data_IF_776402433193
#
_entry.id   IF_776402433193
#
_cell.length_a   1.000
_cell.length_b   1.000
_cell.length_c   1.000
_cell.angle_alpha   90.00
_cell.angle_beta   90.00
_cell.angle_gamma   90.00
#
_symmetry.space_group_name_H-M   'P 1'
#
loop_
_entity.id
_entity.type
_entity.pdbx_description
1 polymer ?
#
# COMPACT_ATOMS: atom_id res chain seq x y z
N UNK A 1 -24.20 -5.09 65.41
CA UNK A 1 -24.02 -5.67 64.37
C UNK A 1 -24.66 -5.06 63.35
N UNK A 2 -23.95 -4.87 62.47
CA UNK A 2 -24.27 -3.88 61.38
C UNK A 2 -25.21 -4.37 60.09
N UNK A 3 -25.97 -4.55 59.55
CA UNK A 3 -26.17 -5.10 58.59
C UNK A 3 -25.99 -4.42 57.42
N UNK A 4 -25.22 -4.78 56.49
CA UNK A 4 -24.49 -4.40 54.98
C UNK A 4 -25.65 -4.93 53.90
N UNK A 5 -26.27 -4.07 53.34
CA UNK A 5 -27.14 -4.40 52.23
C UNK A 5 -25.90 -3.94 50.86
N UNK A 6 -25.37 -5.18 50.13
CA UNK A 6 -24.96 -5.13 49.10
C UNK A 6 -25.91 -5.00 47.50
N UNK A 7 -25.87 -3.84 46.97
CA UNK A 7 -26.23 -3.36 46.13
C UNK A 7 -25.94 -3.78 44.52
N UNK A 8 -26.38 -4.97 43.98
CA UNK A 8 -26.03 -5.35 42.69
C UNK A 8 -26.08 -4.43 41.63
N UNK A 9 -25.15 -3.51 41.15
CA UNK A 9 -25.46 -3.02 40.06
C UNK A 9 -25.64 -4.00 38.82
N UNK A 10 -26.69 -3.91 37.98
CA UNK A 10 -27.01 -4.71 37.04
C UNK A 10 -26.13 -3.92 36.06
N UNK A 11 -24.97 -4.46 34.95
CA UNK A 11 -24.38 -3.44 33.73
C UNK A 11 -25.25 -3.98 32.47
N UNK A 12 -26.22 -3.20 32.35
CA UNK A 12 -26.54 -3.22 30.82
C UNK A 12 -25.65 -3.78 29.58
N UNK A 13 -25.82 -4.34 29.30
CA UNK A 13 -24.66 -4.93 28.10
C UNK A 13 -25.58 -4.35 26.87
N UNK A 14 -25.18 -3.05 26.52
CA UNK A 14 -25.61 -2.77 25.22
C UNK A 14 -24.92 -3.53 23.84
N UNK A 15 -25.68 -4.43 23.54
CA UNK A 15 -25.09 -4.83 22.21
C UNK A 15 -25.31 -3.95 20.76
N UNK A 16 -24.56 -3.60 20.48
CA UNK A 16 -24.44 -3.07 19.26
C UNK A 16 -24.88 -3.66 17.95
N UNK A 17 -26.13 -3.50 17.39
CA UNK A 17 -26.71 -4.22 16.51
C UNK A 17 -26.12 -3.68 15.38
N UNK A 18 -25.27 -5.07 14.32
CA UNK A 18 -24.71 -4.21 13.34
C UNK A 18 -25.46 -4.05 12.54
N UNK A 19 -25.89 -2.67 11.33
CA UNK A 19 -26.64 -2.42 11.18
C UNK A 19 -27.10 -3.39 9.73
N UNK A 20 -27.28 -4.49 9.42
CA UNK A 20 -27.44 -5.02 8.23
C UNK A 20 -28.20 -4.52 7.29
N UNK A 21 -27.25 -4.26 6.22
CA UNK A 21 -27.97 -3.69 4.59
C UNK A 21 -28.77 -5.08 3.79
N UNK A 22 -29.78 -4.10 3.39
CA UNK A 22 -29.70 -5.40 1.83
C UNK A 22 -29.84 -5.35 0.67
N UNK A 23 -29.02 -6.54 -0.36
CA UNK A 23 -28.63 -6.24 -1.92
C UNK A 23 -29.56 -7.58 -1.89
N UNK A 24 -30.65 -7.06 -2.90
CA UNK A 24 -31.66 -8.28 -3.59
C UNK A 24 -32.44 -8.62 -2.12
N UNK A 25 -32.26 -9.80 -2.42
CA UNK A 25 -32.85 -10.71 -1.27
C UNK A 25 -31.80 -10.96 -0.15
N UNK A 26 -30.54 -10.39 -0.01
CA UNK A 26 -29.24 -11.18 1.06
C UNK A 26 -29.38 -9.70 1.69
N UNK A 27 -29.10 -10.41 2.95
CA UNK A 27 -28.70 -9.42 4.05
C UNK A 27 -27.18 -9.17 3.98
N UNK A 28 -26.43 -7.70 4.45
CA UNK A 28 -25.07 -8.31 4.52
C UNK A 28 -24.75 -6.90 5.24
N UNK A 29 -23.08 -7.41 6.20
CA UNK A 29 -22.77 -6.35 6.78
C UNK A 29 -21.62 -5.38 5.93
N UNK A 30 -22.27 -3.85 5.70
CA UNK A 30 -22.17 -2.94 4.92
C UNK A 30 -20.18 -2.26 4.83
N UNK A 31 -19.99 -2.24 6.41
CA UNK A 31 -18.30 -3.09 6.41
C UNK A 31 -17.19 -3.89 5.70
N UNK A 32 -18.05 -5.16 5.18
CA UNK A 32 -17.32 -6.33 4.58
C UNK A 32 -17.67 -6.28 3.42
N UNK A 33 -18.76 -5.77 2.96
CA UNK A 33 -19.42 -5.61 1.55
C UNK A 33 -20.11 -4.08 0.80
N UNK A 34 -20.33 -4.40 -0.29
CA UNK A 34 -20.59 -3.02 -1.01
C UNK A 34 -21.55 -3.87 -2.41
N UNK A 35 -22.62 -3.01 -2.18
CA UNK A 35 -24.44 -3.56 -2.90
C UNK A 35 -23.99 -2.74 -4.35
N UNK A 36 -23.61 -3.75 -5.59
CA UNK A 36 -23.91 -3.02 -7.15
C UNK A 36 -25.13 -3.45 -7.51
N UNK A 37 -25.78 -2.50 -8.37
CA UNK A 37 -26.87 -3.03 -9.01
C UNK A 37 -28.33 -3.62 -8.62
N UNK A 38 -28.19 -3.40 -7.45
CA UNK A 38 -29.20 -3.64 -6.10
C UNK A 38 -29.38 -5.33 -5.87
N UNK A 39 -28.60 -5.98 -6.79
CA UNK A 39 -28.76 -7.27 -6.67
C UNK A 39 -27.02 -8.56 -6.63
N UNK A 40 -25.73 -7.16 -6.79
CA UNK A 40 -24.40 -8.00 -6.42
C UNK A 40 -23.96 -7.47 -5.37
N UNK A 41 -23.47 -8.80 -4.53
CA UNK A 41 -22.29 -8.32 -3.66
C UNK A 41 -21.24 -8.22 -3.99
N UNK A 42 -20.15 -7.05 -3.86
CA UNK A 42 -18.62 -7.42 -3.95
C UNK A 42 -17.93 -7.11 -2.42
N UNK A 43 -17.15 -7.29 -2.26
CA UNK A 43 -16.27 -7.56 -0.71
C UNK A 43 -15.45 -6.14 -0.82
N UNK A 44 -15.23 -5.70 0.41
CA UNK A 44 -13.92 -4.64 0.56
C UNK A 44 -12.71 -5.41 0.84
N UNK A 45 -11.91 -5.01 0.26
CA UNK A 45 -10.51 -5.81 0.43
C UNK A 45 -9.48 -4.37 0.68
N UNK A 46 -8.83 -4.27 1.82
CA UNK A 46 -7.99 -3.38 2.51
C UNK A 46 -8.22 -1.79 2.14
N UNK A 47 -10.11 -2.20 2.38
CA UNK A 47 -10.58 -0.52 2.46
C UNK A 47 -11.04 -0.56 0.76
N UNK A 48 -10.98 -0.98 -0.16
CA UNK A 48 -11.49 -0.66 -1.26
C UNK A 48 -12.75 -1.45 -1.60
N UNK A 49 -14.06 -0.88 -1.85
CA UNK A 49 -15.26 -1.45 -2.21
C UNK A 49 -15.23 -2.01 -3.23
N UNK A 50 -14.64 -3.18 -3.35
CA UNK A 50 -14.72 -3.83 -5.21
C UNK A 50 -15.57 -2.84 -6.36
N UNK A 51 -15.47 -3.02 -7.16
CA UNK A 51 -16.19 -2.45 -8.69
C UNK A 51 -16.37 -3.61 -9.28
N UNK A 52 -18.00 -3.57 -9.93
CA UNK A 52 -18.62 -4.42 -10.15
C UNK A 52 -18.55 -4.44 -11.95
N UNK A 53 -17.70 -5.52 -12.64
CA UNK A 53 -17.16 -5.33 -14.10
C UNK A 53 -18.40 -6.60 -14.87
N UNK A 54 -19.54 -6.84 -15.41
CA UNK A 54 -19.83 -7.81 -15.92
C UNK A 54 -20.09 -9.30 -15.13
N UNK A 55 -20.39 -9.02 -13.84
CA UNK A 55 -20.40 -10.26 -13.14
C UNK A 55 -20.06 -9.98 -11.95
N UNK A 56 -18.40 -10.09 -12.17
CA UNK A 56 -17.20 -10.13 -11.95
C UNK A 56 -16.84 -8.88 -10.72
N UNK A 57 -16.46 -8.66 -9.41
CA UNK A 57 -15.71 -8.19 -8.69
C UNK A 57 -14.32 -7.80 -9.21
N UNK A 58 -13.85 -6.63 -9.32
CA UNK A 58 -12.42 -6.62 -9.62
C UNK A 58 -11.54 -5.24 -8.84
N UNK A 59 -10.39 -4.75 -8.35
CA UNK A 59 -10.18 -4.04 -8.33
C UNK A 59 -9.51 -2.97 -9.02
N UNK A 60 -9.95 -1.52 -8.62
CA UNK A 60 -10.21 -0.04 -9.52
C UNK A 60 -8.23 -0.09 -9.45
N UNK A 61 -7.00 -0.65 -8.86
CA UNK A 61 -6.31 -0.06 -8.65
C UNK A 61 -5.28 -1.44 -9.78
N UNK A 62 -6.35 -1.99 -10.43
CA UNK A 62 -5.17 -3.04 -11.28
C UNK A 62 -6.22 -2.84 -12.08
N UNK A 63 -7.40 -2.89 -12.31
CA UNK A 63 -8.59 -3.14 -13.60
C UNK A 63 -9.50 -2.36 -13.74
N UNK A 64 -9.95 -2.02 -15.14
CA UNK A 64 -11.00 -1.16 -15.53
C UNK A 64 -12.30 -1.75 -16.06
N UNK A 65 -13.36 -1.61 -15.99
CA UNK A 65 -14.35 -1.91 -16.96
C UNK A 65 -14.65 -1.06 -18.32
N UNK A 66 -14.67 -1.81 -19.25
CA UNK A 66 -14.61 -1.04 -20.61
C UNK A 66 -16.20 -0.78 -20.92
N UNK A 67 -16.32 0.44 -21.53
CA UNK A 67 -18.08 0.80 -22.05
C UNK A 67 -18.64 -0.07 -22.57
N UNK A 68 -20.14 0.19 -22.60
CA UNK A 68 -20.85 -1.39 -23.46
C UNK A 68 -20.62 -0.78 -25.14
N UNK A 69 -20.98 -1.57 -25.92
CA UNK A 69 -21.80 -2.79 -25.60
C UNK A 69 -21.05 -3.91 -25.19
N UNK A 70 -19.84 -3.87 -25.07
CA UNK A 70 -18.97 -5.26 -24.74
C UNK A 70 -18.26 -5.00 -23.59
N UNK A 71 -18.99 -4.59 -22.20
CA UNK A 71 -18.13 -4.26 -21.23
C UNK A 71 -17.83 -5.38 -20.37
N UNK A 72 -16.10 -5.57 -20.60
CA UNK A 72 -15.10 -6.12 -19.93
C UNK A 72 -14.40 -5.54 -19.20
N UNK A 73 -13.55 -6.73 -18.64
CA UNK A 73 -11.96 -6.54 -17.10
C UNK A 73 -11.15 -6.54 -18.72
N UNK A 74 -11.00 -5.01 -18.34
CA UNK A 74 -8.62 -4.64 -18.98
C UNK A 74 -8.16 -4.42 -17.54
N UNK A 75 -7.01 -4.99 -17.95
CA UNK A 75 -6.19 -4.21 -17.02
C UNK A 75 -6.01 -2.65 -17.26
N UNK A 76 -5.70 -1.78 -16.56
CA UNK A 76 -5.35 -0.14 -16.43
C UNK A 76 -4.02 -0.04 -16.91
N UNK A 77 -3.75 0.65 -17.56
CA UNK A 77 -2.27 0.95 -18.22
C UNK A 77 -1.07 1.11 -17.10
N UNK A 78 0.16 -0.04 -17.76
CA UNK A 78 1.13 0.32 -17.09
C UNK A 78 1.49 1.69 -17.24
N UNK A 79 2.37 2.37 -15.97
CA UNK A 79 2.66 3.28 -16.12
C UNK A 79 3.78 3.27 -17.36
N UNK A 80 4.47 4.43 -18.06
CA UNK A 80 5.12 4.72 -19.08
C UNK A 80 6.52 4.22 -18.13
N UNK A 81 7.64 3.48 -18.88
CA UNK A 81 8.76 2.86 -18.29
C UNK A 81 9.77 4.47 -17.98
N UNK A 82 10.17 4.91 -16.51
CA UNK A 82 11.00 5.87 -16.22
C UNK A 82 10.26 6.69 -15.57
N UNK A 83 8.81 7.24 -15.60
CA UNK A 83 8.15 8.02 -15.52
C UNK A 83 8.22 7.96 -13.82
N UNK A 84 8.26 9.08 -13.24
CA UNK A 84 8.94 8.97 -12.04
C UNK A 84 7.32 9.61 -11.19
N UNK A 85 6.75 8.85 -10.06
CA UNK A 85 6.05 8.38 -9.52
C UNK A 85 6.06 8.31 -7.99
N UNK A 86 5.43 9.07 -6.92
CA UNK A 86 5.09 8.40 -5.74
C UNK A 86 3.98 7.72 -5.26
N UNK A 87 3.84 6.87 -4.33
CA UNK A 87 2.84 6.08 -3.77
C UNK A 87 1.92 6.54 -2.61
N UNK A 88 0.97 6.34 -2.11
CA UNK A 88 -0.46 6.89 -1.07
C UNK A 88 -0.60 5.52 -0.48
N UNK A 89 -0.88 5.80 0.53
CA UNK A 89 -1.87 4.70 1.41
C UNK A 89 -3.73 5.07 0.98
N UNK A 90 -4.18 4.16 0.63
CA UNK A 90 -5.39 4.11 0.16
C UNK A 90 -6.31 3.26 1.15
N UNK A 91 -6.65 3.20 1.82
CA UNK A 91 -7.69 2.66 3.05
C UNK A 91 -8.34 3.33 3.58
N UNK A 92 -9.93 3.85 3.22
CA UNK A 92 -10.70 4.76 3.91
C UNK A 92 -11.17 4.43 5.35
N UNK A 93 -11.26 3.07 5.86
CA UNK A 93 -11.15 2.55 6.99
C UNK A 93 -9.77 2.66 8.28
N UNK A 94 -8.81 3.46 7.56
CA UNK A 94 -7.58 3.38 8.57
C UNK A 94 -7.18 5.27 8.19
N UNK A 95 -8.00 6.11 8.56
CA UNK A 95 -8.05 7.02 8.53
C UNK A 95 -6.80 7.71 8.66
N UNK A 96 -6.05 7.82 10.11
CA UNK A 96 -5.04 8.11 10.11
C UNK A 96 -3.77 7.31 8.94
N UNK A 97 -4.18 6.41 8.11
CA UNK A 97 -3.31 6.16 7.27
C UNK A 97 -3.82 6.54 5.88
N UNK A 98 -4.93 6.67 5.51
CA UNK A 98 -5.60 7.01 4.07
C UNK A 98 -4.60 8.22 3.99
N UNK A 99 -4.31 8.34 2.80
CA UNK A 99 -3.74 9.58 2.06
C UNK A 99 -2.23 9.77 2.60
N UNK A 100 -1.72 8.81 3.50
CA UNK A 100 -0.47 9.11 3.93
C UNK A 100 0.60 8.74 2.73
N UNK A 101 1.66 9.13 2.46
CA UNK A 101 2.90 8.76 1.80
C UNK A 101 3.42 7.65 2.03
N UNK A 102 4.10 6.75 1.13
CA UNK A 102 4.98 6.00 1.46
C UNK A 102 6.58 6.78 1.42
N UNK A 103 7.19 6.21 2.19
CA UNK A 103 8.58 6.84 2.59
C UNK A 103 9.92 5.77 2.62
N UNK A 104 10.74 6.03 1.85
CA UNK A 104 11.96 5.40 2.40
C UNK A 104 12.77 5.81 3.17
N UNK A 105 13.13 4.56 3.93
CA UNK A 105 14.27 4.81 5.26
C UNK A 105 14.85 4.61 5.84
N UNK A 106 16.26 3.77 5.85
CA UNK A 106 17.18 2.91 6.50
C UNK A 106 17.14 1.65 5.53
N UNK A 107 17.20 1.66 4.43
CA UNK A 107 16.79 0.83 3.43
C UNK A 107 15.65 0.18 3.21
N UNK A 108 14.23 0.43 3.82
CA UNK A 108 13.16 -0.09 3.86
C UNK A 108 12.26 1.13 3.56
N UNK A 109 11.05 0.72 3.13
CA UNK A 109 9.66 1.56 2.30
C UNK A 109 9.05 1.23 3.93
N UNK A 110 8.32 2.65 4.06
CA UNK A 110 7.75 2.77 5.70
C UNK A 110 6.26 3.48 4.80
N UNK A 111 5.50 3.63 5.99
CA UNK A 111 4.07 4.38 5.69
C UNK A 111 3.88 5.38 6.58
N UNK A 112 3.44 6.67 5.80
CA UNK A 112 3.55 7.71 6.86
C UNK A 112 4.79 8.03 8.22
N UNK A 113 6.02 7.76 7.26
CA UNK A 113 7.30 8.04 7.44
C UNK A 113 7.65 9.33 6.98
N UNK A 114 8.91 9.47 7.34
CA UNK A 114 9.72 10.66 6.50
C UNK A 114 10.87 9.90 5.18
N UNK A 115 10.94 10.56 4.38
CA UNK A 115 12.12 10.30 3.81
C UNK A 115 13.57 10.74 4.29
N UNK A 116 14.06 9.65 4.37
CA UNK A 116 15.82 9.34 4.65
C UNK A 116 16.62 9.63 3.07
N UNK A 117 17.04 10.89 2.88
CA UNK A 117 18.15 10.86 1.96
C UNK A 117 19.60 11.95 2.09
N UNK A 118 20.42 11.75 1.16
CA UNK A 118 21.50 12.02 1.17
C UNK A 118 21.92 12.77 0.68
N UNK A 119 23.07 13.85 0.35
CA UNK A 119 23.49 14.22 -0.96
C UNK A 119 25.00 14.76 0.20
N UNK A 120 26.07 14.04 -0.83
CA UNK A 120 27.15 14.32 -0.61
C UNK A 120 27.81 15.88 -0.92
N UNK A 121 28.80 16.85 -0.48
CA UNK A 121 29.13 18.10 -0.50
C UNK A 121 29.66 18.46 -1.82
N UNK A 122 30.39 17.07 -2.31
CA UNK A 122 30.77 17.14 -3.48
C UNK A 122 30.05 17.54 -5.12
N UNK A 123 28.98 16.67 -4.33
CA UNK A 123 27.37 17.18 -5.40
C UNK A 123 26.97 18.33 -5.60
N UNK A 124 27.48 19.19 -4.40
CA UNK A 124 26.93 20.44 -4.02
C UNK A 124 24.74 20.92 -4.35
N UNK A 125 25.51 21.78 -5.15
CA UNK A 125 24.02 22.57 -5.25
C UNK A 125 22.99 21.64 -6.07
N UNK A 126 23.23 20.78 -6.82
CA UNK A 126 22.99 19.77 -7.66
C UNK A 126 21.24 19.20 -7.06
N UNK A 127 21.31 19.19 -5.12
CA UNK A 127 21.06 18.67 -4.66
C UNK A 127 19.70 19.88 -4.07
N UNK A 128 20.10 21.23 -4.19
CA UNK A 128 19.05 22.09 -3.44
C UNK A 128 17.65 21.95 -3.90
N UNK A 129 17.71 21.58 -5.37
CA UNK A 129 16.50 21.52 -6.47
C UNK A 129 16.00 20.72 -6.36
N UNK A 130 16.17 19.51 -5.50
CA UNK A 130 15.75 18.08 -5.36
C UNK A 130 14.39 18.49 -4.33
N UNK A 131 13.28 17.30 -4.39
CA UNK A 131 12.28 17.76 -4.19
C UNK A 131 11.74 17.17 -2.66
N UNK A 132 13.47 15.93 -2.38
CA UNK A 132 13.36 15.45 -1.02
C UNK A 132 12.02 14.65 -0.70
N UNK A 133 11.36 13.81 -1.87
CA UNK A 133 10.07 12.81 -1.77
C UNK A 133 10.70 12.08 -1.76
N UNK A 134 9.73 10.67 -1.33
CA UNK A 134 10.03 9.08 -1.77
C UNK A 134 9.50 8.85 -3.18
N UNK A 135 10.04 8.53 -4.13
CA UNK A 135 9.67 8.31 -5.54
C UNK A 135 10.06 6.96 -6.51
N UNK A 136 9.61 6.67 -7.42
CA UNK A 136 10.09 5.51 -8.07
C UNK A 136 9.95 5.69 -9.64
N UNK A 137 10.84 4.96 -10.15
CA UNK A 137 10.65 4.58 -11.50
C UNK A 137 10.41 3.11 -11.64
N UNK A 138 9.82 2.39 -12.60
CA UNK A 138 9.17 1.36 -13.20
C UNK A 138 9.65 1.22 -14.47
N UNK A 139 10.20 -0.09 -14.47
CA UNK A 139 10.83 -0.77 -15.75
C UNK A 139 10.37 -2.68 -16.06
N UNK A 140 9.52 -2.64 -16.26
CA UNK A 140 9.53 -4.14 -17.16
C UNK A 140 9.20 -5.03 -15.49
N UNK A 141 8.50 -4.43 -14.72
CA UNK A 141 7.84 -5.07 -13.69
C UNK A 141 9.25 -4.98 -12.61
N UNK A 142 10.06 -4.74 -12.56
CA UNK A 142 11.07 -3.92 -11.71
C UNK A 142 10.69 -2.22 -11.37
N UNK A 143 11.09 -2.40 -9.97
CA UNK A 143 11.19 -0.98 -8.82
C UNK A 143 12.15 -0.17 -9.08
N UNK A 144 12.39 0.46 -9.50
CA UNK A 144 13.94 1.19 -8.80
C UNK A 144 13.42 2.87 -8.20
N UNK A 145 14.42 3.09 -7.23
CA UNK A 145 14.02 4.49 -6.51
C UNK A 145 14.35 5.93 -7.27
N UNK A 146 13.56 6.42 -7.35
CA UNK A 146 13.71 7.74 -8.26
C UNK A 146 15.26 8.67 -7.77
N UNK A 147 16.13 8.36 -8.14
CA UNK A 147 17.54 9.03 -7.38
C UNK A 147 18.67 9.42 -8.46
N UNK A 148 19.46 10.19 -8.13
CA UNK A 148 20.22 10.62 -9.30
C UNK A 148 21.47 9.80 -9.02
N UNK A 149 21.92 9.30 -7.65
CA UNK A 149 23.02 8.46 -7.25
C UNK A 149 23.31 7.61 -8.63
N UNK A 150 24.80 7.34 -9.07
CA UNK A 150 25.05 6.31 -10.49
C UNK A 150 25.32 4.79 -9.82
N UNK A 151 24.46 3.93 -10.66
CA UNK A 151 23.96 2.96 -10.28
C UNK A 151 22.63 2.45 -9.68
N UNK A 152 21.91 3.60 -8.87
CA UNK A 152 20.66 3.93 -8.60
C UNK A 152 20.79 2.91 -7.32
N UNK A 153 19.37 2.64 -7.20
CA UNK A 153 18.63 2.18 -6.05
C UNK A 153 17.29 1.16 -6.31
N UNK A 154 17.90 -0.15 -6.30
CA UNK A 154 16.49 -1.27 -6.66
C UNK A 154 15.64 -1.37 -5.10
N UNK A 155 14.38 -1.37 -5.62
CA UNK A 155 13.58 -2.02 -4.27
C UNK A 155 13.50 -3.47 -4.91
N UNK A 156 12.97 -3.94 -3.68
CA UNK A 156 12.83 -5.53 -3.34
C UNK A 156 12.15 -6.17 -2.46
N UNK A 157 11.61 -7.00 -2.49
CA UNK A 157 10.79 -8.28 -2.00
C UNK A 157 11.38 -8.26 -1.14
N UNK A 158 11.83 -8.26 0.05
CA UNK A 158 12.27 -9.44 1.22
C UNK A 158 11.83 -10.35 1.65
N UNK A 159 12.68 -11.29 2.65
CA UNK A 159 12.37 -12.55 2.44
C UNK A 159 11.47 -12.97 3.24
N UNK A 160 10.71 -11.96 4.22
CA UNK A 160 9.59 -11.68 5.29
C UNK A 160 8.68 -10.79 5.08
N UNK A 161 8.61 -11.21 3.83
CA UNK A 161 7.59 -9.65 2.99
C UNK A 161 7.78 -8.37 3.32
N UNK A 162 8.58 -7.71 3.51
CA UNK A 162 9.22 -6.69 4.03
C UNK A 162 9.52 -5.85 2.60
N UNK A 163 9.70 -4.34 2.12
CA UNK A 163 9.98 -4.28 0.81
C UNK A 163 10.76 -3.27 0.78
N UNK A 164 12.01 -3.98 0.57
CA UNK A 164 13.42 -3.25 0.93
C UNK A 164 13.64 -2.42 -0.15
N UNK A 165 14.92 -1.63 -0.53
CA UNK A 165 15.75 -1.16 -1.23
C UNK A 165 17.24 -1.11 -1.09
N UNK A 166 18.23 -1.09 -2.44
CA UNK A 166 19.95 -1.85 -2.36
C UNK A 166 20.11 -0.47 -1.79
N UNK A 167 21.27 -0.53 -1.23
CA UNK A 167 22.37 0.88 -0.83
C UNK A 167 22.51 1.14 -2.10
N UNK A 168 23.26 2.40 -1.85
CA UNK A 168 23.63 3.31 -3.29
C UNK A 168 24.88 3.02 -3.82
N UNK A 169 25.28 2.58 -4.95
CA UNK A 169 26.70 1.43 -5.59
C UNK A 169 26.42 -0.07 -5.18
N UNK A 170 25.23 -0.77 -4.60
CA UNK A 170 25.56 -2.15 -4.34
C UNK A 170 24.41 -2.56 -4.41
N UNK A 171 24.45 -3.46 -5.27
CA UNK A 171 23.28 -5.34 -5.30
C UNK A 171 23.45 -5.72 -4.24
N UNK A 172 23.86 -5.38 -3.11
CA UNK A 172 23.53 -5.99 -2.05
C UNK A 172 21.98 -5.86 -1.51
N UNK A 173 21.42 -7.36 -1.49
CA UNK A 173 20.06 -7.53 -0.69
C UNK A 173 19.80 -9.01 0.01
N UNK A 174 18.83 -9.07 0.85
CA UNK A 174 18.83 -10.60 2.06
C UNK A 174 18.87 -11.34 0.89
N UNK A 175 19.09 -12.82 1.32
CA UNK A 175 18.84 -13.71 0.62
C UNK A 175 17.75 -14.38 0.82
N UNK A 176 17.42 -14.84 -0.47
CA UNK A 176 15.58 -14.92 -0.75
C UNK A 176 14.62 -13.62 -1.05
N UNK A 177 15.45 -12.68 -1.67
CA UNK A 177 14.83 -11.55 -2.01
C UNK A 177 14.44 -11.76 -3.75
N UNK A 178 13.29 -10.62 -3.94
CA UNK A 178 12.94 -10.54 -4.97
C UNK A 178 12.76 -9.44 -5.70
N UNK A 179 13.25 -9.32 -6.80
CA UNK A 179 13.23 -7.47 -7.32
C UNK A 179 11.78 -7.46 -8.47
N UNK A 180 11.57 -8.49 -9.16
CA UNK A 180 10.53 -8.52 -9.94
C UNK A 180 8.96 -8.90 -9.18
N UNK A 181 7.97 -8.35 -9.78
CA UNK A 181 6.63 -8.63 -9.45
C UNK A 181 6.11 -7.54 -8.91
N UNK A 182 6.78 -5.99 -9.05
CA UNK A 182 5.75 -4.64 -8.91
C UNK A 182 4.88 -4.20 -10.42
N UNK A 183 3.61 -4.83 -10.24
CA UNK A 183 2.46 -4.10 -11.01
C UNK A 183 2.52 -2.49 -10.79
N UNK A 184 2.27 -1.66 -11.61
CA UNK A 184 2.27 -0.21 -11.32
C UNK A 184 1.61 0.48 -12.42
N UNK A 185 0.26 0.85 -12.46
CA UNK A 185 -0.91 1.43 -13.11
C UNK A 185 -0.98 2.16 -13.00
N UNK A 186 -1.18 3.40 -14.09
CA UNK A 186 -2.02 4.90 -14.17
C UNK A 186 -2.97 4.85 -13.74
N UNK A 187 -3.52 6.03 -13.24
CA UNK A 187 -4.51 6.29 -12.32
C UNK A 187 -4.81 5.10 -11.78
N UNK A 188 -4.70 4.05 -11.18
CA UNK A 188 -4.47 2.47 -10.11
C UNK A 188 -3.47 2.98 -9.10
N UNK A 189 -3.29 1.55 -9.02
CA UNK A 189 -2.24 1.39 -7.60
C UNK A 189 -0.94 1.05 -8.22
N UNK A 190 0.07 0.73 -7.38
CA UNK A 190 1.32 0.08 -7.28
C UNK A 190 0.25 -1.59 -6.78
N UNK A 191 1.16 -2.80 -7.61
CA UNK A 191 0.22 -4.22 -6.70
C UNK A 191 1.52 -5.14 -6.66
N UNK A 192 1.22 -6.54 -5.73
CA UNK A 192 2.00 -7.15 -5.95
C UNK A 192 1.69 -8.50 -6.43
N UNK A 193 2.21 -8.84 -7.67
CA UNK A 193 1.85 -9.63 -8.88
C UNK A 193 2.20 -11.37 -8.64
N UNK A 194 3.69 -11.36 -7.31
CA UNK A 194 4.11 -12.31 -7.22
C UNK A 194 2.96 -12.91 -5.87
N UNK A 195 1.88 -12.43 -5.20
CA UNK A 195 1.30 -12.47 -3.87
C UNK A 195 0.33 -12.49 -4.16
N UNK A 196 -0.21 -13.04 -5.68
CA UNK A 196 -1.78 -13.18 -6.30
C UNK A 196 -2.76 -12.03 -5.83
N UNK A 197 -2.17 -10.49 -6.22
CA UNK A 197 -2.49 -9.62 -6.10
C UNK A 197 -3.68 -9.09 -4.68
N UNK A 198 -2.50 -10.22 -3.64
CA UNK A 198 -3.33 -9.83 -2.64
C UNK A 198 -2.86 -8.88 -1.46
N UNK A 199 -2.14 -7.49 -2.24
CA UNK A 199 -1.40 -6.19 -1.83
C UNK A 199 -0.85 -6.11 -0.94
N UNK A 200 -0.46 -5.52 -0.01
CA UNK A 200 -0.08 -4.76 0.94
C UNK A 200 -0.90 -4.50 2.28
N UNK A 201 0.39 -5.01 2.80
CA UNK A 201 -0.29 -4.43 4.64
C UNK A 201 0.95 -3.29 5.53
N UNK A 202 -0.15 -2.56 6.08
CA UNK A 202 0.54 -2.13 7.00
C UNK A 202 0.92 -2.10 8.24
N UNK A 203 1.95 -2.54 8.57
CA UNK A 203 2.26 -3.50 10.19
C UNK A 203 2.65 -2.07 11.11
N UNK A 204 1.86 -2.21 12.39
CA UNK A 204 2.76 -1.10 13.12
C UNK A 204 3.79 -1.07 13.55
N UNK A 205 4.64 0.72 14.17
CA UNK A 205 5.45 0.69 14.17
C UNK A 205 6.32 -0.52 15.62
N UNK A 206 7.43 -0.62 15.66
CA UNK A 206 7.74 -1.46 16.60
C UNK A 206 8.31 -0.55 17.80
N UNK A 207 7.78 -0.78 19.10
CA UNK A 207 8.53 0.36 19.65
C UNK A 207 10.12 0.39 20.09
N UNK A 208 11.11 -0.95 19.39
CA UNK A 208 12.27 -0.51 20.10
C UNK A 208 13.20 -0.08 19.13
N UNK A 209 12.39 0.78 17.96
CA UNK A 209 13.04 0.93 16.94
C UNK A 209 13.53 2.19 16.29
N UNK A 210 12.83 3.08 17.13
CA UNK A 210 13.35 4.28 16.66
C UNK A 210 12.81 4.88 15.25
N UNK A 211 12.11 3.82 14.57
CA UNK A 211 11.30 3.90 13.38
C UNK A 211 10.44 5.09 13.17
N UNK A 212 10.52 5.48 12.42
CA UNK A 212 9.48 7.11 11.69
C UNK A 212 8.42 6.44 10.95
N UNK A 213 7.13 6.10 11.14
CA UNK A 213 6.34 5.33 10.46
C UNK A 213 5.95 3.99 10.68
N UNK A 214 4.79 3.40 10.09
CA UNK A 214 4.45 1.93 10.18
C UNK A 214 5.44 1.41 8.80
N UNK A 215 5.67 -0.30 9.06
CA UNK A 215 6.07 -0.77 8.24
C UNK A 215 5.51 -0.72 6.91
N UNK A 216 5.74 -1.04 5.84
CA UNK A 216 4.91 -1.31 4.56
C UNK A 216 5.41 -3.39 4.32
N UNK A 217 4.36 -4.22 4.07
CA UNK A 217 4.61 -5.59 3.88
C UNK A 217 3.91 -5.75 2.32
N UNK A 218 4.67 -6.48 1.37
CA UNK A 218 4.29 -7.34 0.42
C UNK A 218 3.29 -8.70 1.37
N UNK A 219 1.58 -8.80 0.81
CA UNK A 219 1.05 -9.85 1.43
C UNK A 219 1.36 -10.75 0.15
N UNK A 220 1.60 -12.33 0.41
CA UNK A 220 1.62 -13.20 -0.04
C UNK A 220 2.99 -13.64 -0.66
N UNK A 221 4.27 -12.81 -0.48
CA UNK A 221 5.40 -13.17 -0.77
C UNK A 221 6.45 -13.23 0.46
N UNK A 222 7.16 -14.55 0.93
CA UNK A 222 7.90 -15.19 1.01
C UNK A 222 7.74 -15.80 2.39
N UNK A 223 8.07 -15.88 3.44
CA UNK A 223 7.83 -16.71 4.57
C UNK A 223 7.30 -16.07 5.81
N UNK A 224 7.36 -14.57 5.46
CA UNK A 224 6.77 -14.02 6.97
C UNK A 224 5.06 -13.64 7.11
N UNK A 225 4.74 -13.74 8.27
CA UNK A 225 3.16 -13.55 8.41
C UNK A 225 3.14 -12.23 8.50
N UNK A 226 1.83 -11.46 8.21
CA UNK A 226 1.17 -10.12 8.10
C UNK A 226 0.66 -9.99 9.61
N UNK A 227 0.47 -10.90 10.06
CA UNK A 227 -0.07 -11.16 11.67
C UNK A 227 0.10 -9.29 12.46
N UNK A 228 -1.26 -9.06 12.60
CA UNK A 228 -1.22 -7.50 13.48
C UNK A 228 -0.82 -6.38 12.56
N UNK A 229 -0.96 -6.74 11.01
CA UNK A 229 -0.94 -5.79 10.41
C UNK A 229 -2.37 -5.52 9.77
N UNK A 230 -2.67 -4.29 9.15
CA UNK A 230 -4.08 -4.34 8.62
C UNK A 230 -3.27 -3.75 6.97
N UNK A 231 -4.41 -4.63 6.43
CA UNK A 231 -4.29 -4.37 4.58
C UNK A 231 -4.71 -2.73 4.05
N UNK A 232 -3.85 -2.50 3.29
CA UNK A 232 -3.63 -1.26 2.54
C UNK A 232 -3.70 -1.34 1.11
N UNK A 233 -4.13 -0.38 0.24
CA UNK A 233 -3.63 -0.29 -0.83
C UNK A 233 -2.83 0.76 -1.68
N UNK A 234 -2.03 0.72 -2.44
CA UNK A 234 -0.82 2.06 -2.42
C UNK A 234 -1.37 2.74 -3.91
N UNK A 235 -2.22 3.58 -3.56
CA UNK A 235 -2.36 4.84 -5.02
C UNK A 235 -1.23 5.46 -5.71
N UNK A 236 -0.57 5.74 -6.87
CA UNK A 236 -0.05 5.76 -8.14
C UNK A 236 -0.71 7.40 -8.19
N UNK A 237 0.87 8.09 -7.68
CA UNK A 237 0.46 9.68 -8.60
C UNK A 237 1.96 10.00 -8.60
N UNK A 238 1.71 9.97 -10.32
CA UNK A 238 2.61 10.86 -11.47
C UNK A 238 3.36 12.18 -10.84
N UNK A 239 4.65 11.78 -10.94
CA UNK A 239 5.47 13.30 -10.93
C UNK A 239 6.20 13.92 -11.95
N UNK A 240 6.54 15.09 -11.63
CA UNK A 240 6.76 15.65 -12.41
C UNK A 240 8.72 15.00 -13.37
N UNK A 241 9.18 14.82 -14.41
CA UNK A 241 10.74 14.66 -14.94
C UNK A 241 10.92 15.07 -13.44
N UNK A 242 12.39 14.33 -13.39
CA UNK A 242 13.28 14.58 -12.35
C UNK A 242 14.10 13.53 -11.30
N UNK A 243 14.67 13.73 -11.02
CA UNK A 243 15.01 12.52 -9.75
C UNK A 243 14.68 13.52 -8.27
N UNK A 244 14.11 12.91 -7.30
CA UNK A 244 13.56 13.37 -6.09
C UNK A 244 14.90 13.49 -4.81
N UNK A 245 15.80 12.73 -5.21
CA UNK A 245 16.70 12.74 -3.96
C UNK A 245 18.30 12.45 -4.75
N UNK A 246 18.95 12.70 -4.10
CA UNK A 246 20.59 12.40 -4.85
C UNK A 246 20.88 10.63 -4.50
N UNK A 247 20.64 10.25 -3.31
CA UNK A 247 20.29 9.01 -2.49
C UNK A 247 19.38 8.99 -1.34
N UNK A 248 18.60 7.39 -1.38
CA UNK A 248 18.30 7.48 -0.54
C UNK A 248 18.67 6.93 0.80
N UNK A 249 18.39 7.05 2.11
CA UNK A 249 19.49 6.09 2.92
C UNK A 249 18.43 5.52 4.17
#
# INVERSE_FOLDING_TARGET
MVRSSLLVALATATTASLALETCGQAQYDPTQFTCHASTVLCPILAGEPLALCSGACFSRFQYTCTAPPASALALLPPIPQGTPFSLFVSNPALPALHGQPVTASGLRLHLAGRTGSYCPDVVGAACTTLANVTAFVSYNGLLSMNTMVPGGQQAYFGPQGEVGYTQAHSASMPAGSRQTGFGVYVGGGMVNVNGGGLGWAACPPTESSGRIGWGLVARGVGGGNATGCTPVNLEVKVLEKGASVWQYT
#
